data_IF_742946710421
#
_entry.id   IF_742946710421
#
_cell.length_a   1.000
_cell.length_b   1.000
_cell.length_c   1.000
_cell.angle_alpha   90.00
_cell.angle_beta   90.00
_cell.angle_gamma   90.00
#
_symmetry.space_group_name_H-M   'P 1'
#
loop_
_entity.id
_entity.type
_entity.pdbx_description
1 polymer ?
#
# COMPACT_ATOMS: atom_id res chain seq x y z
N UNK A 1 37.46 0.98 -7.84
CA UNK A 1 36.29 0.56 -7.42
C UNK A 1 36.03 1.09 -5.70
N UNK A 2 34.17 1.53 -5.99
CA UNK A 2 34.34 2.09 -4.92
C UNK A 2 34.20 1.10 -3.65
N UNK A 3 34.62 1.56 -2.08
CA UNK A 3 34.83 0.42 -1.06
C UNK A 3 33.39 0.02 -0.89
N UNK A 4 32.41 0.18 -0.93
CA UNK A 4 30.96 -0.35 -0.78
C UNK A 4 30.55 -0.53 -2.05
N UNK A 5 28.91 -1.65 -1.78
CA UNK A 5 28.85 -2.02 -2.38
C UNK A 5 26.74 -1.38 -2.34
N UNK A 6 26.06 -1.66 -3.35
CA UNK A 6 24.72 -1.47 -3.22
C UNK A 6 23.98 -2.68 -3.26
N UNK A 7 22.93 -2.95 -2.86
CA UNK A 7 21.89 -4.04 -2.91
C UNK A 7 21.02 -4.04 -4.69
N UNK A 8 21.73 -4.87 -5.51
CA UNK A 8 21.96 -5.53 -6.93
C UNK A 8 20.43 -6.12 -6.66
N UNK A 9 20.02 -6.56 -5.82
CA UNK A 9 18.50 -7.38 -6.28
C UNK A 9 17.73 -6.58 -5.87
N UNK A 10 15.76 -6.68 -7.20
CA UNK A 10 15.04 -5.85 -6.54
C UNK A 10 14.19 -6.22 -5.36
N UNK A 11 13.49 -5.34 -5.14
CA UNK A 11 12.23 -5.71 -3.56
C UNK A 11 11.45 -6.42 -4.46
N UNK A 12 11.22 -7.77 -3.81
CA UNK A 12 9.97 -8.67 -4.21
C UNK A 12 8.78 -8.13 -3.94
N UNK A 13 8.17 -7.84 -4.42
CA UNK A 13 6.94 -7.72 -4.30
C UNK A 13 5.66 -6.99 -5.41
N UNK A 14 4.55 -7.99 -5.46
CA UNK A 14 3.91 -7.77 -6.34
C UNK A 14 3.03 -6.50 -6.66
N UNK A 15 3.14 -5.70 -7.26
CA UNK A 15 2.63 -3.75 -7.11
C UNK A 15 1.24 -4.12 -8.12
N UNK A 16 0.75 -5.26 -9.07
CA UNK A 16 -0.38 -5.49 -9.50
C UNK A 16 -1.62 -5.94 -8.55
N UNK A 17 -0.82 -7.21 -7.94
CA UNK A 17 -1.70 -8.00 -6.98
C UNK A 17 -2.21 -7.20 -5.91
N UNK A 18 -0.73 -6.52 -5.05
CA UNK A 18 -1.46 -5.54 -4.12
C UNK A 18 -2.35 -4.53 -4.20
N UNK A 19 -2.05 -3.87 -5.64
CA UNK A 19 -3.16 -2.65 -6.14
C UNK A 19 -5.14 -3.33 -5.78
N UNK A 20 -4.86 -4.48 -6.61
CA UNK A 20 -5.79 -5.18 -6.68
C UNK A 20 -6.68 -5.66 -5.54
N UNK A 21 -5.85 -6.37 -4.59
CA UNK A 21 -6.39 -6.70 -3.27
C UNK A 21 -6.95 -5.36 -2.64
N UNK A 22 -6.15 -4.57 -2.67
CA UNK A 22 -6.68 -3.08 -1.91
C UNK A 22 -7.89 -2.56 -2.68
N UNK A 23 -8.26 -3.09 -3.88
CA UNK A 23 -9.19 -1.85 -4.69
C UNK A 23 -10.35 -3.09 -4.16
N UNK A 24 -10.29 -4.54 -3.98
CA UNK A 24 -11.03 -5.66 -4.06
C UNK A 24 -11.59 -5.01 -2.59
N UNK A 25 -10.48 -4.83 -1.53
CA UNK A 25 -11.10 -4.92 -0.21
C UNK A 25 -11.81 -3.64 0.18
N UNK A 26 -11.57 -2.40 -0.42
CA UNK A 26 -12.37 -1.15 -0.62
C UNK A 26 -13.86 -1.13 -1.11
N UNK A 27 -13.90 -1.89 -2.43
CA UNK A 27 -15.25 -2.63 -3.14
C UNK A 27 -16.21 -3.02 -1.57
N UNK A 28 -15.72 -4.42 -1.56
CA UNK A 28 -16.09 -5.16 -0.55
C UNK A 28 -16.75 -4.47 0.94
N UNK A 29 -15.67 -2.92 0.98
CA UNK A 29 -16.58 -2.23 2.23
C UNK A 29 -17.76 -1.65 1.66
N UNK A 30 -17.26 -0.63 0.59
CA UNK A 30 -18.62 0.05 0.53
C UNK A 30 -19.42 -1.06 -0.25
N UNK A 31 -20.11 -2.17 -0.92
CA UNK A 31 -21.06 -3.05 -0.94
C UNK A 31 -21.53 -3.50 -0.08
N UNK A 32 -21.09 -3.30 1.26
CA UNK A 32 -21.16 -3.57 2.45
C UNK A 32 -22.03 -2.39 3.29
N UNK A 33 -21.64 -1.32 3.35
CA UNK A 33 -22.14 0.49 3.58
C UNK A 33 -23.49 0.19 2.84
N UNK A 34 -23.30 -0.08 1.39
CA UNK A 34 -24.80 -0.06 0.54
C UNK A 34 -25.50 -1.20 1.09
N UNK A 35 -25.32 -2.08 1.25
CA UNK A 35 -26.30 -3.31 1.70
C UNK A 35 -26.71 -2.89 2.97
N UNK A 36 -26.36 -2.30 3.90
CA UNK A 36 -26.51 -2.07 5.57
C UNK A 36 -27.73 -0.81 5.25
N UNK A 37 -27.32 0.43 4.28
CA UNK A 37 -28.35 1.37 4.30
C UNK A 37 -29.40 0.82 3.45
N UNK A 38 -29.26 0.00 2.53
CA UNK A 38 -30.94 -0.65 2.36
C UNK A 38 -31.29 -1.35 3.20
N UNK A 39 -30.88 -2.19 4.02
CA UNK A 39 -31.78 -2.89 4.36
C UNK A 39 -32.20 -2.13 5.82
N UNK A 40 -31.13 -0.87 6.29
CA UNK A 40 -32.14 0.10 7.29
C UNK A 40 -33.46 1.06 6.63
N UNK A 41 -33.16 1.03 5.36
CA UNK A 41 -34.88 1.96 4.79
C UNK A 41 -35.83 0.89 4.43
N UNK A 42 -35.52 -0.43 4.12
CA UNK A 42 -36.48 -1.77 3.99
C UNK A 42 -36.77 -2.11 5.87
N UNK A 43 -36.34 -2.02 6.79
CA UNK A 43 -36.80 -1.69 8.22
C UNK A 43 -37.59 -0.83 8.42
N UNK A 44 -37.24 0.29 8.04
CA UNK A 44 -38.11 1.59 8.37
C UNK A 44 -39.27 1.53 7.85
N UNK A 45 -39.48 1.03 6.61
CA UNK A 45 -40.86 0.94 5.67
C UNK A 45 -41.51 -0.13 6.42
N UNK A 46 -40.98 -1.06 6.75
CA UNK A 46 -41.78 -2.58 7.15
C UNK A 46 -42.17 -2.53 9.12
N UNK A 47 -41.76 -1.06 9.32
CA UNK A 47 -41.84 -0.57 10.90
C UNK A 47 -42.86 0.45 11.06
N UNK A 48 -43.42 1.03 10.25
CA UNK A 48 -44.41 2.08 10.13
C UNK A 48 -45.57 2.16 10.54
N UNK A 49 -46.30 0.62 10.56
CA UNK A 49 -47.51 -0.01 11.43
C UNK A 49 -47.21 -0.63 12.36
N UNK A 50 -46.43 -1.26 12.72
CA UNK A 50 -45.71 -2.38 13.59
C UNK A 50 -45.20 -1.45 14.88
N UNK A 51 -45.95 -1.90 15.82
CA UNK A 51 -45.56 -1.58 17.46
C UNK A 51 -45.71 -2.65 18.47
N UNK A 52 -44.86 -2.95 19.97
CA UNK A 52 -44.97 -3.44 20.54
C UNK A 52 -43.91 -3.62 20.88
N UNK A 53 -43.87 -5.30 21.57
CA UNK A 53 -42.24 -5.76 22.31
C UNK A 53 -41.18 -6.33 20.97
N UNK A 54 -42.21 -7.42 20.04
CA UNK A 54 -41.05 -7.31 18.97
C UNK A 54 -41.00 -6.24 17.83
N UNK A 55 -41.57 -5.48 18.15
CA UNK A 55 -40.81 -4.10 17.12
C UNK A 55 -39.22 -3.79 17.82
N UNK A 56 -39.48 -3.92 19.55
CA UNK A 56 -38.22 -3.73 19.93
C UNK A 56 -36.96 -4.59 19.88
N UNK A 57 -37.20 -5.44 20.32
CA UNK A 57 -36.27 -6.61 20.12
C UNK A 57 -35.94 -6.69 17.99
N UNK A 58 -36.78 -6.64 17.13
CA UNK A 58 -36.28 -6.20 16.10
C UNK A 58 -35.34 -5.45 16.26
N UNK A 59 -35.67 -3.88 16.41
CA UNK A 59 -35.19 -2.88 16.61
C UNK A 59 -33.73 -2.95 17.11
N UNK A 60 -33.69 -3.55 18.23
CA UNK A 60 -32.11 -4.06 18.95
C UNK A 60 -30.80 -5.34 18.05
N UNK A 61 -31.84 -6.04 17.16
CA UNK A 61 -30.89 -7.05 16.62
C UNK A 61 -30.78 -6.44 15.66
N UNK A 62 -31.47 -5.72 14.71
CA UNK A 62 -31.54 -4.84 13.39
C UNK A 62 -30.03 -3.67 13.78
N UNK A 63 -30.11 -3.12 15.18
CA UNK A 63 -28.77 -2.56 14.95
C UNK A 63 -27.39 -3.15 15.75
N UNK A 64 -27.78 -4.11 16.38
CA UNK A 64 -26.41 -4.93 16.44
C UNK A 64 -26.30 -5.55 15.32
N UNK A 65 -26.66 -6.04 13.87
CA UNK A 65 -26.36 -6.20 12.42
C UNK A 65 -25.76 -4.99 11.82
N UNK A 66 -26.08 -3.83 12.11
CA UNK A 66 -25.84 -2.84 11.55
C UNK A 66 -24.58 -2.39 12.11
N UNK A 67 -24.48 -2.50 12.88
CA UNK A 67 -23.18 -2.06 13.69
C UNK A 67 -22.09 -3.00 13.66
N UNK A 68 -22.11 -4.34 13.42
CA UNK A 68 -21.54 -5.39 13.50
C UNK A 68 -20.99 -5.27 11.97
N UNK A 69 -21.53 -4.96 10.78
CA UNK A 69 -21.46 -4.62 9.61
C UNK A 69 -20.28 -3.34 8.86
N UNK A 70 -20.81 -2.24 9.38
CA UNK A 70 -20.23 -1.11 9.72
C UNK A 70 -18.85 -1.27 10.08
N UNK A 71 -18.46 -2.08 11.36
CA UNK A 71 -17.40 -2.32 11.68
C UNK A 71 -16.69 -3.81 11.03
N UNK A 72 -16.77 -4.27 10.34
CA UNK A 72 -16.53 -5.00 9.16
C UNK A 72 -15.84 -4.08 8.12
N UNK A 73 -16.67 -3.31 7.19
CA UNK A 73 -16.71 -2.30 6.69
C UNK A 73 -15.40 -1.50 6.74
N UNK A 74 -15.02 -0.84 8.29
CA UNK A 74 -13.85 -0.42 8.74
C UNK A 74 -13.04 -1.22 8.65
N UNK A 75 -12.94 -2.45 8.94
CA UNK A 75 -11.90 -3.50 9.16
C UNK A 75 -11.87 -3.69 7.59
N UNK A 76 -12.14 -3.74 6.84
CA UNK A 76 -12.07 -3.90 5.24
C UNK A 76 -11.18 -3.31 4.57
N UNK A 77 -11.55 -1.57 5.00
CA UNK A 77 -10.73 -0.42 4.74
C UNK A 77 -9.48 -0.22 5.27
N UNK A 78 -9.25 -0.73 6.46
CA UNK A 78 -8.36 -0.55 7.35
C UNK A 78 -7.09 -1.52 6.62
N UNK A 79 -7.59 -2.82 6.25
CA UNK A 79 -6.79 -3.81 5.78
C UNK A 79 -6.08 -3.17 4.31
N UNK A 80 -7.47 -2.54 3.73
CA UNK A 80 -6.74 -2.22 2.04
C UNK A 80 -5.50 -0.87 2.31
N UNK A 81 -5.48 -0.42 3.83
CA UNK A 81 -5.14 0.95 4.21
C UNK A 81 -3.54 0.12 4.03
N UNK A 82 -3.69 -1.02 4.73
CA UNK A 82 -2.06 -1.61 5.06
C UNK A 82 -1.27 -2.14 3.69
N UNK A 83 -2.15 -2.24 3.40
CA UNK A 83 -2.07 -2.96 1.81
C UNK A 83 -0.97 -2.06 1.30
N UNK A 84 -1.62 -1.04 1.12
CA UNK A 84 -1.36 0.03 0.42
C UNK A 84 -0.29 0.79 1.18
N UNK A 85 0.06 0.87 2.23
CA UNK A 85 1.38 0.99 2.86
C UNK A 85 2.22 0.31 3.00
N UNK A 86 2.23 -0.74 2.99
CA UNK A 86 3.15 -1.49 2.37
C UNK A 86 3.70 -1.42 1.33
N UNK A 87 2.81 -1.68 0.26
CA UNK A 87 3.11 -1.32 -1.02
C UNK A 87 4.03 -0.02 -1.11
N UNK A 88 3.66 1.17 -0.43
CA UNK A 88 4.56 2.31 -0.78
C UNK A 88 5.79 2.20 -0.16
N UNK A 89 6.10 1.53 1.32
CA UNK A 89 7.64 1.29 2.02
C UNK A 89 8.07 0.46 0.40
N UNK A 90 7.76 -0.56 0.36
CA UNK A 90 8.17 -1.52 -0.88
C UNK A 90 8.94 -0.55 -2.07
N UNK A 91 7.95 0.18 -2.58
CA UNK A 91 8.33 1.27 -3.53
C UNK A 91 9.26 2.13 -3.47
N UNK A 92 9.37 2.82 -2.10
CA UNK A 92 10.33 3.65 -1.12
C UNK A 92 11.90 2.90 -1.53
N UNK A 93 11.82 1.70 -1.20
CA UNK A 93 12.93 0.78 -1.03
C UNK A 93 13.40 0.51 -2.30
N UNK A 94 12.43 0.17 -3.03
CA UNK A 94 12.80 -0.19 -4.53
C UNK A 94 13.71 1.52 -4.94
N UNK A 95 13.06 2.35 -5.10
CA UNK A 95 13.90 3.79 -5.45
C UNK A 95 15.00 3.72 -4.69
N UNK A 96 15.42 3.41 -3.54
CA UNK A 96 16.71 3.54 -2.45
C UNK A 96 17.44 2.79 -3.38
N UNK A 97 17.36 1.93 -3.32
CA UNK A 97 17.99 0.56 -4.40
C UNK A 97 18.63 1.46 -5.53
N UNK A 98 17.83 1.89 -6.48
CA UNK A 98 18.42 2.16 -7.70
C UNK A 98 18.99 3.56 -7.40
N UNK A 99 18.98 4.14 -6.46
CA UNK A 99 19.58 5.45 -5.80
C UNK A 99 20.72 5.46 -5.98
N UNK A 100 20.72 4.00 -5.12
CA UNK A 100 22.49 3.59 -4.54
C UNK A 100 23.37 3.08 -5.82
N UNK A 101 22.96 2.14 -6.15
CA UNK A 101 22.95 1.77 -7.68
C UNK A 101 23.17 3.13 -8.56
N UNK A 102 22.86 3.74 -8.95
CA UNK A 102 23.27 4.60 -9.67
C UNK A 102 24.59 5.27 -9.04
N UNK A 103 24.06 5.71 -7.66
CA UNK A 103 25.81 6.39 -6.86
C UNK A 103 26.87 5.66 -7.13
N UNK A 104 27.10 4.29 -7.14
CA UNK A 104 27.77 3.37 -7.12
C UNK A 104 28.56 3.99 -8.49
N UNK A 105 28.02 3.53 -9.49
CA UNK A 105 28.12 3.83 -10.63
C UNK A 105 29.09 5.05 -11.15
N UNK A 106 28.43 5.91 -10.21
CA UNK A 106 28.99 7.34 -10.43
C UNK A 106 30.42 7.36 -10.01
N UNK A 107 30.67 7.03 -8.84
CA UNK A 107 31.83 6.82 -7.97
C UNK A 107 32.99 6.17 -8.78
N UNK A 108 32.23 4.82 -9.49
CA UNK A 108 33.16 4.25 -10.17
C UNK A 108 33.78 4.93 -11.31
N UNK A 109 33.12 5.53 -11.82
CA UNK A 109 33.49 6.43 -13.61
C UNK A 109 34.14 7.54 -12.72
N UNK A 110 34.23 7.92 -11.54
CA UNK A 110 35.08 9.01 -11.25
C UNK A 110 36.32 8.68 -10.50
N UNK A 111 36.59 7.48 -10.09
CA UNK A 111 37.34 6.77 -9.73
C UNK A 111 38.85 6.48 -11.18
N UNK A 112 37.95 5.55 -12.18
CA UNK A 112 38.42 4.98 -13.42
C UNK A 112 38.68 6.82 -13.79
N UNK A 113 38.17 7.70 -14.01
CA UNK A 113 38.72 8.94 -14.74
C UNK A 113 40.02 9.52 -13.98
N UNK A 114 39.90 9.81 -12.91
CA UNK A 114 40.93 9.85 -11.82
C UNK A 114 42.40 9.62 -12.21
N UNK A 115 42.12 8.18 -12.41
CA UNK A 115 43.55 7.09 -12.72
C UNK A 115 43.74 6.84 -13.85
N UNK A 116 42.81 7.27 -14.79
CA UNK A 116 43.56 8.08 -16.37
C UNK A 116 43.95 9.14 -16.52
N UNK A 117 43.99 10.17 -15.71
CA UNK A 117 44.23 11.28 -15.45
C UNK A 117 45.81 11.04 -14.60
N UNK A 118 45.57 10.66 -13.53
CA UNK A 118 46.92 10.20 -12.79
C UNK A 118 47.78 8.95 -13.98
N UNK A 119 47.59 8.38 -15.03
CA UNK A 119 48.35 7.79 -16.15
C UNK A 119 49.03 8.69 -16.57
N UNK A 120 48.21 9.43 -17.10
CA UNK A 120 48.37 10.67 -17.93
C UNK A 120 49.60 11.68 -17.85
N UNK A 121 49.27 11.96 -16.51
CA UNK A 121 50.67 13.04 -15.85
C UNK A 121 51.94 12.25 -15.68
N UNK A 122 51.71 10.63 -15.64
CA UNK A 122 52.53 10.28 -14.87
C UNK A 122 53.79 9.66 -16.64
N UNK A 123 52.70 9.57 -17.66
CA UNK A 123 53.74 9.79 -19.08
C UNK A 123 54.32 10.59 -19.18
N UNK A 124 53.26 12.11 -19.19
CA UNK A 124 53.64 13.12 -19.40
C UNK A 124 55.15 13.60 -19.06
N UNK A 125 55.27 13.20 -17.49
CA UNK A 125 56.37 13.90 -16.20
C UNK A 125 57.95 12.56 -17.14
N UNK A 126 57.26 11.37 -18.17
CA UNK A 126 58.19 10.76 -18.35
C UNK A 126 58.75 10.95 -19.77
N UNK A 127 58.53 11.85 -20.60
CA UNK A 127 58.76 12.59 -21.77
C UNK A 127 59.45 13.81 -21.30
#
# INVERSE_FOLDING_TARGET
MPNWQPNWSNVRWDWGASDAAAQALRQAADQLDQSTAERQRLASQAQIDWQGRYRDEFDDELARIISRARGLAAELRQAADRIQSAANRAHDEQRHRESERRRWHREKEDEERRERERRRRRQSSRD
#
